data_IF_065512719148
#
_entry.id   IF_065512719148
#
_cell.length_a   1.000
_cell.length_b   1.000
_cell.length_c   1.000
_cell.angle_alpha   90.00
_cell.angle_beta   90.00
_cell.angle_gamma   90.00
#
_symmetry.space_group_name_H-M   'P 1'
#
loop_
_entity.id
_entity.type
_entity.pdbx_description
1 polymer ?
#
# COMPACT_ATOMS: atom_id res chain seq x y z
N UNK A 1 -21.87 33.81 41.99
CA UNK A 1 -22.12 33.65 43.38
C UNK A 1 -21.33 33.12 43.87
N UNK A 2 -20.80 33.67 45.56
CA UNK A 2 -20.05 33.40 46.26
C UNK A 2 -20.27 31.72 46.27
N UNK A 3 -19.36 31.22 46.22
CA UNK A 3 -18.84 29.43 46.11
C UNK A 3 -19.20 28.87 44.59
N UNK A 4 -19.56 29.47 44.18
CA UNK A 4 -20.05 29.02 42.84
C UNK A 4 -18.57 28.58 41.85
N UNK A 5 -18.49 27.34 40.99
CA UNK A 5 -17.02 27.26 40.42
C UNK A 5 -17.64 27.32 38.91
N UNK A 6 -16.83 27.89 37.44
CA UNK A 6 -17.09 27.84 36.06
C UNK A 6 -15.76 26.62 36.27
N UNK A 7 -15.64 25.67 35.27
CA UNK A 7 -15.07 24.53 34.86
C UNK A 7 -15.06 24.93 33.34
N UNK A 8 -13.48 25.24 32.58
CA UNK A 8 -13.68 24.60 31.09
C UNK A 8 -12.91 23.57 31.33
N UNK A 9 -13.02 22.44 30.57
CA UNK A 9 -12.43 21.64 30.30
C UNK A 9 -11.90 22.03 28.83
N UNK A 10 -11.15 22.08 28.28
CA UNK A 10 -10.29 22.09 27.47
C UNK A 10 -9.38 21.49 26.71
N UNK A 11 -9.97 20.94 25.65
CA UNK A 11 -9.15 19.98 24.53
C UNK A 11 -8.03 20.51 23.41
N UNK A 12 -7.03 20.22 23.54
CA UNK A 12 -5.54 20.90 22.89
C UNK A 12 -5.13 20.14 22.16
N UNK A 13 -4.24 20.60 21.07
CA UNK A 13 -3.27 19.46 19.83
C UNK A 13 -2.07 20.15 20.67
N UNK A 14 -0.81 18.64 21.22
CA UNK A 14 0.28 19.21 22.03
C UNK A 14 1.18 18.90 20.70
N UNK A 15 0.66 18.07 19.44
CA UNK A 15 1.51 18.12 18.25
C UNK A 15 0.63 18.18 16.89
N UNK A 16 1.00 18.36 16.08
CA UNK A 16 0.46 18.18 14.79
C UNK A 16 0.64 16.82 14.23
N UNK A 17 -0.38 16.13 14.11
CA UNK A 17 -0.33 14.71 13.14
C UNK A 17 0.73 15.08 12.37
N UNK A 18 1.13 14.06 11.15
CA UNK A 18 1.61 13.91 10.07
C UNK A 18 0.75 13.54 8.90
N UNK A 19 0.98 14.28 7.67
CA UNK A 19 0.43 13.39 6.48
C UNK A 19 0.64 12.61 5.94
N UNK A 20 0.29 11.53 5.46
CA UNK A 20 0.83 10.59 4.91
C UNK A 20 1.43 10.92 3.62
N UNK A 21 2.42 9.78 3.54
CA UNK A 21 3.75 10.21 3.14
C UNK A 21 2.89 10.08 0.99
N UNK A 22 2.88 11.00 0.12
CA UNK A 22 2.14 10.77 -1.30
C UNK A 22 3.70 10.74 -2.42
N UNK A 23 3.62 10.35 -3.13
CA UNK A 23 4.00 9.55 -4.72
C UNK A 23 4.37 10.98 -5.14
N UNK A 24 5.85 11.35 -5.28
CA UNK A 24 6.09 12.66 -6.11
C UNK A 24 6.22 12.20 -7.34
N UNK A 25 6.48 13.23 -8.41
CA UNK A 25 6.66 13.17 -9.44
C UNK A 25 7.97 12.54 -9.99
N UNK A 26 9.14 12.44 -9.30
CA UNK A 26 10.37 11.47 -9.34
C UNK A 26 10.34 10.18 -9.11
N UNK A 27 9.12 10.04 -8.12
CA UNK A 27 8.80 8.48 -7.40
C UNK A 27 8.03 7.89 -9.00
N UNK A 28 7.16 8.36 -9.76
CA UNK A 28 6.61 8.28 -10.80
C UNK A 28 7.81 8.04 -12.38
N UNK A 29 8.70 8.55 -12.24
CA UNK A 29 9.80 8.66 -13.76
C UNK A 29 10.96 7.29 -13.03
N UNK A 30 10.63 7.29 -11.73
CA UNK A 30 12.00 6.25 -11.27
C UNK A 30 11.04 4.67 -11.51
N UNK A 31 9.37 4.99 -11.22
CA UNK A 31 8.60 3.81 -11.67
C UNK A 31 8.82 3.28 -13.12
N UNK A 32 8.67 3.91 -14.22
CA UNK A 32 8.57 3.93 -15.47
C UNK A 32 10.38 3.29 -15.71
N UNK A 33 11.06 3.49 -15.30
CA UNK A 33 12.48 3.47 -15.36
C UNK A 33 12.63 2.65 -15.08
N UNK A 34 12.23 1.74 -13.88
CA UNK A 34 12.32 0.16 -13.21
C UNK A 34 11.78 -0.63 -14.33
N UNK A 35 10.65 -0.52 -14.72
CA UNK A 35 9.54 -1.33 -15.77
C UNK A 35 10.52 -0.99 -17.09
N UNK A 36 10.81 0.17 -17.61
CA UNK A 36 11.97 -0.24 -18.92
C UNK A 36 12.93 -0.97 -18.94
N UNK A 37 13.92 -1.00 -18.22
CA UNK A 37 14.73 -2.14 -17.55
C UNK A 37 14.09 -3.50 -17.34
N UNK A 38 12.86 -3.58 -16.86
CA UNK A 38 12.60 -4.77 -16.54
C UNK A 38 11.98 -5.65 -18.14
N UNK A 39 11.23 -4.60 -18.62
CA UNK A 39 10.56 -4.45 -20.36
C UNK A 39 11.14 -5.48 -21.56
N UNK A 40 12.47 -4.64 -21.20
CA UNK A 40 13.29 -5.52 -22.63
C UNK A 40 13.95 -6.51 -21.96
N UNK A 41 13.67 -7.70 -20.70
CA UNK A 41 14.38 -8.85 -20.85
C UNK A 41 13.59 -9.78 -19.61
N UNK A 42 12.97 -9.14 -19.04
CA UNK A 42 11.92 -9.84 -17.88
C UNK A 42 10.76 -11.00 -18.60
N UNK A 43 11.43 -12.40 -18.43
CA UNK A 43 10.42 -13.63 -18.43
C UNK A 43 9.16 -13.39 -17.52
N UNK A 44 8.10 -13.15 -17.87
CA UNK A 44 6.68 -13.27 -16.85
C UNK A 44 6.27 -14.78 -17.02
N UNK A 45 6.63 -14.80 -18.28
CA UNK A 45 6.08 -17.07 -18.43
C UNK A 45 7.04 -17.73 -18.72
N UNK A 46 8.11 -18.60 -18.50
CA UNK A 46 8.93 -19.44 -19.08
C UNK A 46 8.02 -20.27 -19.88
N UNK A 47 8.98 -20.92 -21.32
CA UNK A 47 8.16 -22.27 -22.14
C UNK A 47 8.01 -23.28 -21.05
N UNK A 48 6.41 -24.35 -21.75
CA UNK A 48 7.30 -25.58 -20.60
C UNK A 48 7.84 -26.29 -20.95
N UNK A 49 8.95 -26.87 -20.08
CA UNK A 49 9.89 -28.08 -20.27
C UNK A 49 9.74 -29.28 -19.30
N UNK A 50 10.09 -30.31 -19.99
CA UNK A 50 9.75 -31.59 -19.40
C UNK A 50 8.48 -31.48 -18.56
N UNK A 51 8.40 -32.15 -16.81
CA UNK A 51 7.41 -31.66 -16.37
C UNK A 51 6.64 -30.28 -15.93
N UNK A 52 7.90 -29.53 -15.97
CA UNK A 52 7.40 -27.83 -16.07
C UNK A 52 6.21 -27.21 -16.44
N UNK A 53 5.11 -27.00 -16.30
CA UNK A 53 4.13 -25.87 -16.79
C UNK A 53 4.66 -24.79 -17.01
N UNK A 54 4.54 -24.06 -18.41
CA UNK A 54 4.56 -23.03 -18.72
C UNK A 54 3.84 -22.88 -19.95
N UNK A 55 4.40 -21.87 -21.06
CA UNK A 55 4.08 -21.16 -22.18
C UNK A 55 3.78 -22.78 -23.55
N UNK A 56 2.79 -23.00 -23.72
CA UNK A 56 2.33 -24.59 -24.40
C UNK A 56 1.95 -23.97 -25.54
N UNK A 57 1.77 -25.12 -26.64
CA UNK A 57 0.88 -25.15 -27.54
C UNK A 57 0.59 -27.10 -27.95
N UNK A 58 -1.07 -26.86 -28.19
CA UNK A 58 -1.52 -28.00 -28.76
C UNK A 58 -1.04 -28.09 -30.31
N UNK A 59 -0.63 -29.14 -30.76
CA UNK A 59 0.16 -29.96 -31.84
C UNK A 59 -0.74 -31.54 -32.46
N UNK A 60 -1.75 -31.70 -33.13
CA UNK A 60 -2.04 -32.35 -32.87
C UNK A 60 -2.72 -32.85 -31.55
N UNK A 61 -2.30 -33.94 -31.16
CA UNK A 61 -2.87 -34.91 -29.70
C UNK A 61 -2.32 -34.58 -28.85
N UNK A 62 -1.35 -33.94 -28.71
CA UNK A 62 -0.06 -33.68 -28.02
C UNK A 62 0.39 -32.10 -27.70
N UNK A 63 0.65 -31.83 -26.19
CA UNK A 63 0.97 -30.44 -25.91
C UNK A 63 2.80 -30.21 -25.97
N UNK A 64 3.24 -29.54 -27.08
CA UNK A 64 4.30 -29.09 -26.96
C UNK A 64 4.79 -27.67 -26.02
N UNK A 65 6.07 -27.70 -26.44
CA UNK A 65 6.64 -25.87 -25.50
C UNK A 65 5.85 -25.08 -26.75
N UNK A 66 5.83 -23.88 -26.03
CA UNK A 66 5.24 -22.59 -27.30
C UNK A 66 6.42 -22.59 -27.81
N UNK A 67 6.34 -20.86 -28.74
CA UNK A 67 7.30 -21.18 -29.64
C UNK A 67 8.22 -20.36 -28.78
N UNK A 68 7.58 -18.91 -28.01
CA UNK A 68 8.03 -18.49 -27.31
C UNK A 68 8.40 -18.38 -25.75
N UNK A 69 9.02 -18.02 -24.98
CA UNK A 69 8.52 -17.46 -23.72
C UNK A 69 7.81 -16.32 -23.55
N UNK A 70 6.82 -15.55 -22.54
CA UNK A 70 5.91 -14.78 -22.13
C UNK A 70 6.83 -13.91 -21.55
N UNK A 71 7.23 -12.88 -22.72
CA UNK A 71 8.03 -11.45 -21.33
C UNK A 71 6.69 -10.32 -21.37
N UNK A 72 7.89 -9.48 -20.14
CA UNK A 72 6.91 -8.22 -19.86
C UNK A 72 6.51 -7.64 -20.61
N UNK A 73 7.41 -7.02 -21.77
CA UNK A 73 7.32 -6.61 -22.93
C UNK A 73 6.05 -6.74 -23.93
N UNK A 74 5.73 -8.11 -23.65
CA UNK A 74 4.42 -8.70 -24.72
C UNK A 74 3.15 -8.74 -23.40
N UNK A 75 3.39 -8.65 -22.43
CA UNK A 75 2.55 -8.39 -21.63
C UNK A 75 1.47 -7.08 -21.33
N UNK A 76 2.33 -5.99 -21.58
CA UNK A 76 1.84 -4.81 -21.46
C UNK A 76 2.94 -3.60 -22.40
N UNK A 77 2.35 -2.53 -22.42
CA UNK A 77 3.18 -1.24 -22.53
C UNK A 77 2.87 -0.52 -21.35
N UNK A 78 3.76 0.90 -21.23
CA UNK A 78 3.59 1.89 -20.07
C UNK A 78 4.31 3.12 -20.82
N UNK A 79 3.84 4.00 -19.84
CA UNK A 79 3.98 5.38 -20.30
C UNK A 79 3.89 6.34 -19.16
N UNK A 80 4.61 7.74 -18.91
CA UNK A 80 3.93 8.69 -18.00
C UNK A 80 3.97 10.10 -18.48
N UNK A 81 2.74 10.27 -18.33
CA UNK A 81 1.73 11.89 -19.10
C UNK A 81 2.06 12.31 -17.85
N UNK A 82 1.50 13.74 -18.30
CA UNK A 82 1.07 14.81 -17.38
C UNK A 82 -0.41 14.55 -17.84
N UNK A 83 -1.24 14.29 -16.41
CA UNK A 83 -2.31 14.83 -16.40
C UNK A 83 -2.90 16.00 -15.04
N UNK A 84 -3.44 17.37 -15.26
CA UNK A 84 -3.84 18.02 -14.42
C UNK A 84 -2.87 18.47 -14.10
N UNK A 85 -1.54 18.85 -14.30
CA UNK A 85 -0.56 18.70 -13.79
C UNK A 85 0.51 18.48 -12.58
N UNK A 86 0.07 16.79 -12.60
CA UNK A 86 0.70 15.98 -12.12
C UNK A 86 1.13 14.50 -12.82
N UNK A 87 2.09 14.32 -12.73
CA UNK A 87 2.67 12.59 -13.46
C UNK A 87 1.79 11.77 -13.11
N UNK A 88 1.86 11.09 -14.26
CA UNK A 88 0.99 10.07 -13.82
C UNK A 88 1.62 8.62 -14.97
N UNK A 89 1.86 7.66 -14.30
CA UNK A 89 2.03 6.27 -15.24
C UNK A 89 1.09 5.29 -15.40
N UNK A 90 0.72 4.99 -16.40
CA UNK A 90 -0.14 3.72 -17.16
C UNK A 90 0.41 3.33 -17.63
N UNK A 91 -0.38 1.37 -16.99
CA UNK A 91 -0.22 0.61 -17.70
C UNK A 91 -1.00 0.11 -18.86
N UNK A 92 -0.60 -0.24 -19.73
CA UNK A 92 -1.54 -0.71 -21.05
C UNK A 92 -1.48 -2.05 -21.18
N UNK A 93 -2.67 -2.71 -21.00
CA UNK A 93 -2.07 -4.48 -20.92
C UNK A 93 -2.15 -4.36 -22.97
N UNK A 94 -1.60 -5.81 -23.46
CA UNK A 94 -1.30 -5.96 -24.83
C UNK A 94 -2.25 -7.22 -24.83
N UNK A 95 -2.87 -7.66 -25.79
CA UNK A 95 -2.97 -8.70 -26.47
C UNK A 95 -2.34 -9.82 -26.19
N UNK A 96 -2.24 -10.86 -25.49
CA UNK A 96 -1.51 -12.20 -25.07
C UNK A 96 -2.38 -13.18 -25.36
N UNK A 97 -3.69 -13.24 -25.93
CA UNK A 97 -3.94 -14.60 -26.29
C UNK A 97 -3.58 -15.77 -27.25
N UNK A 98 -2.43 -15.17 -27.71
CA UNK A 98 -1.70 -16.03 -28.39
C UNK A 98 -0.36 -17.12 -27.56
N UNK A 99 -0.41 -16.82 -26.33
CA UNK A 99 0.00 -17.40 -25.42
C UNK A 99 -0.73 -18.16 -24.32
N UNK A 100 -0.26 -20.16 -24.42
CA UNK A 100 -1.50 -20.84 -23.41
C UNK A 100 0.01 -21.11 -22.23
N UNK A 101 -1.02 -21.16 -21.58
CA UNK A 101 -0.40 -22.28 -20.03
C UNK A 101 -0.96 -23.67 -20.25
N UNK A 102 0.26 -24.66 -19.95
CA UNK A 102 -0.08 -26.00 -19.89
C UNK A 102 1.11 -26.76 -19.38
N UNK A 103 1.31 -28.11 -19.42
CA UNK A 103 2.59 -29.12 -19.17
C UNK A 103 2.19 -30.20 -20.38
N UNK A 104 3.93 -30.23 -20.99
CA UNK A 104 4.04 -30.81 -21.75
C UNK A 104 3.18 -32.67 -21.76
N UNK A 105 2.68 -32.91 -22.85
CA UNK A 105 1.77 -34.08 -22.91
C UNK A 105 2.15 -34.56 -24.24
N UNK A 106 2.74 -36.39 -24.00
CA UNK A 106 2.81 -37.11 -25.83
C UNK A 106 1.93 -37.23 -26.81
N UNK A 107 0.73 -37.46 -26.08
CA UNK A 107 -0.71 -37.63 -26.78
C UNK A 107 -1.60 -37.38 -25.91
N UNK A 108 -2.70 -37.34 -26.61
CA UNK A 108 -4.40 -37.76 -26.15
C UNK A 108 -5.10 -36.33 -25.48
N UNK A 109 -4.11 -35.01 -26.09
CA UNK A 109 -4.08 -33.72 -25.33
C UNK A 109 -5.63 -32.92 -26.23
N UNK A 110 -6.02 -32.36 -25.55
CA UNK A 110 -7.08 -31.02 -26.65
C UNK A 110 -6.39 -29.86 -25.65
N UNK A 111 -7.33 -28.52 -26.62
CA UNK A 111 -7.05 -27.69 -25.98
C UNK A 111 -7.83 -27.23 -24.78
N UNK A 112 -8.86 -28.08 -24.07
CA UNK A 112 -9.06 -28.48 -22.77
C UNK A 112 -7.58 -28.57 -21.82
N UNK A 113 -6.35 -28.73 -22.12
CA UNK A 113 -5.08 -29.02 -21.72
C UNK A 113 -4.65 -27.96 -21.22
N UNK A 114 -4.64 -26.45 -21.65
CA UNK A 114 -4.06 -25.32 -21.78
C UNK A 114 -5.23 -24.27 -21.44
N UNK A 115 -4.73 -23.42 -20.20
CA UNK A 115 -5.19 -22.58 -19.97
C UNK A 115 -4.87 -21.08 -20.37
N UNK A 116 -6.20 -20.58 -20.85
CA UNK A 116 -5.60 -18.69 -20.77
C UNK A 116 -5.13 -18.05 -19.90
N UNK A 117 -3.95 -17.05 -20.53
CA UNK A 117 -3.51 -16.27 -19.82
C UNK A 117 -3.97 -14.75 -20.13
N UNK A 118 -4.12 -14.29 -18.43
CA UNK A 118 -5.04 -13.16 -18.86
C UNK A 118 -4.56 -12.03 -17.65
N UNK A 119 -4.65 -10.63 -17.58
CA UNK A 119 -4.42 -10.02 -16.54
C UNK A 119 -5.88 -10.13 -15.46
N UNK A 120 -5.32 -9.89 -14.29
CA UNK A 120 -6.27 -9.82 -13.67
C UNK A 120 -7.00 -8.87 -13.60
N UNK A 121 -8.78 -8.89 -13.80
CA UNK A 121 -9.79 -8.06 -13.91
C UNK A 121 -9.45 -6.63 -13.27
N UNK A 122 -9.40 -6.75 -11.74
CA UNK A 122 -8.93 -5.97 -10.80
C UNK A 122 -7.44 -4.99 -10.91
N UNK A 123 -6.55 -5.29 -11.51
CA UNK A 123 -5.02 -4.99 -11.57
C UNK A 123 -4.77 -3.22 -11.93
N UNK A 124 -4.03 -3.06 -10.42
CA UNK A 124 -4.40 -1.63 -10.71
C UNK A 124 -2.79 -1.44 -12.12
N UNK A 125 -3.65 -0.46 -12.95
CA UNK A 125 -3.01 -0.32 -14.36
C UNK A 125 -2.73 0.88 -14.30
N UNK A 126 -3.18 2.54 -13.04
CA UNK A 126 -2.73 3.68 -13.38
C UNK A 126 -2.64 4.15 -11.99
N UNK A 127 -1.15 4.59 -11.65
CA UNK A 127 -0.68 5.49 -10.62
C UNK A 127 -0.18 6.80 -10.64
N UNK A 128 -1.03 7.74 -9.79
CA UNK A 128 -0.53 9.72 -9.85
C UNK A 128 0.21 10.01 -8.95
N UNK A 129 0.71 11.18 -9.33
CA UNK A 129 1.65 11.81 -7.87
C UNK A 129 0.63 12.52 -7.36
N UNK A 130 1.09 12.38 -5.86
CA UNK A 130 -0.03 12.71 -4.63
C UNK A 130 -0.88 11.80 -4.36
N UNK A 131 -1.12 10.74 -4.38
CA UNK A 131 -1.74 9.40 -4.17
C UNK A 131 -0.61 9.06 -2.78
N UNK A 132 -1.14 8.65 -1.59
CA UNK A 132 -1.03 7.74 -0.44
C UNK A 132 -0.37 6.46 -0.80
N UNK A 133 -0.15 6.28 -1.84
CA UNK A 133 0.59 5.40 -1.85
C UNK A 133 2.10 4.76 -1.85
N UNK A 134 2.42 3.33 -1.82
CA UNK A 134 3.61 2.91 -2.16
C UNK A 134 3.56 2.26 -3.34
N UNK A 135 4.14 1.94 -4.65
CA UNK A 135 4.32 1.22 -5.17
C UNK A 135 5.67 -0.13 -5.41
N UNK A 136 5.66 -1.43 -5.69
CA UNK A 136 6.95 -2.04 -5.16
C UNK A 136 7.17 -2.79 -6.97
N UNK A 137 7.82 -2.31 -8.06
CA UNK A 137 7.55 -2.68 -8.77
C UNK A 137 8.28 -4.06 -9.38
N UNK A 138 9.10 -4.25 -8.04
CA UNK A 138 10.02 -5.76 -8.39
C UNK A 138 8.69 -6.90 -8.06
N UNK A 139 7.57 -6.50 -7.75
CA UNK A 139 6.61 -6.97 -7.42
C UNK A 139 4.81 -6.97 -8.05
N UNK A 140 5.51 -5.98 -9.27
CA UNK A 140 4.37 -5.68 -10.17
C UNK A 140 4.74 -6.71 -11.79
N UNK A 141 2.97 -6.62 -12.18
CA UNK A 141 3.30 -7.51 -13.24
C UNK A 141 3.82 -9.12 -13.47
N UNK A 142 3.38 -9.55 -12.07
CA UNK A 142 3.89 -11.31 -11.89
C UNK A 142 2.66 -12.34 -12.52
N UNK A 143 2.94 -12.87 -13.10
CA UNK A 143 2.25 -14.10 -13.42
C UNK A 143 1.89 -15.03 -12.14
N UNK A 144 1.18 -15.62 -12.27
CA UNK A 144 0.49 -16.34 -11.03
C UNK A 144 -0.05 -17.43 -11.68
N UNK A 145 0.94 -18.75 -11.43
CA UNK A 145 0.48 -19.81 -12.12
C UNK A 145 -0.64 -20.65 -11.45
N UNK A 146 -1.51 -19.96 -10.51
CA UNK A 146 -2.50 -20.89 -10.26
C UNK A 146 -3.86 -20.14 -10.41
N UNK A 147 -3.72 -19.07 -10.56
CA UNK A 147 -4.75 -18.43 -11.25
C UNK A 147 -4.72 -18.22 -12.89
N UNK A 148 -3.44 -18.13 -13.43
CA UNK A 148 -3.12 -18.16 -14.61
C UNK A 148 -3.71 -16.44 -15.06
N UNK A 149 -3.26 -16.17 -14.14
CA UNK A 149 -3.13 -14.01 -13.77
C UNK A 149 -2.05 -13.71 -13.88
N UNK A 150 -1.72 -12.16 -14.48
CA UNK A 150 -0.91 -11.20 -14.79
C UNK A 150 -1.38 -10.08 -13.49
N UNK A 151 -1.12 -9.95 -12.75
CA UNK A 151 -0.80 -8.49 -11.48
C UNK A 151 -1.03 -7.55 -11.96
N UNK A 152 -1.40 -6.54 -12.03
CA UNK A 152 -0.94 -4.88 -12.29
C UNK A 152 0.15 -4.90 -11.37
N UNK A 153 0.28 -3.10 -11.04
CA UNK A 153 1.08 -3.10 -10.39
C UNK A 153 0.92 -3.17 -8.85
N UNK A 154 2.16 -4.10 -7.85
CA UNK A 154 1.73 -3.92 -6.18
C UNK A 154 1.84 -2.30 -5.63
N UNK A 155 0.80 -2.57 -5.10
CA UNK A 155 0.16 -1.12 -4.62
C UNK A 155 -0.17 -1.39 -2.92
N UNK A 156 0.36 -0.52 -1.91
CA UNK A 156 0.01 -0.65 -0.83
C UNK A 156 -0.42 1.00 -0.08
N UNK A 157 -1.14 1.15 0.43
CA UNK A 157 -1.25 2.32 1.16
C UNK A 157 -0.37 3.15 2.08
N UNK A 158 -0.07 4.60 2.10
CA UNK A 158 0.86 4.83 2.84
C UNK A 158 -0.22 5.52 4.60
N UNK A 159 0.54 5.83 5.60
CA UNK A 159 -0.45 6.22 6.96
C UNK A 159 0.44 7.30 7.15
N UNK A 160 -0.45 7.95 7.74
CA UNK A 160 -0.14 9.48 8.72
C UNK A 160 -0.14 8.97 9.76
N UNK A 161 0.23 9.80 10.93
CA UNK A 161 0.06 10.12 12.42
C UNK A 161 -1.35 11.41 12.13
N UNK A 162 -1.92 10.58 13.19
CA UNK A 162 -3.33 11.67 14.12
C UNK A 162 -2.36 12.78 15.06
N UNK A 163 -2.97 13.76 15.07
CA UNK A 163 -2.74 14.58 16.60
C UNK A 163 -2.50 14.13 17.72
N UNK A 164 -1.81 13.90 18.52
CA UNK A 164 -2.05 13.90 20.11
C UNK A 164 -2.79 15.44 20.69
N UNK A 165 -4.03 14.37 20.72
CA UNK A 165 -4.71 15.69 21.96
C UNK A 165 -4.24 15.49 23.57
N UNK A 166 -4.10 16.80 23.96
CA UNK A 166 -4.13 16.44 25.81
C UNK A 166 -5.44 17.17 26.24
N UNK A 167 -6.23 17.45 27.39
CA UNK A 167 -7.17 17.90 27.87
C UNK A 167 -7.00 18.54 29.61
N UNK A 168 -6.88 19.63 29.69
CA UNK A 168 -6.97 20.03 30.78
C UNK A 168 -8.17 21.13 31.23
N UNK A 169 -8.09 20.83 32.60
CA UNK A 169 -9.33 21.51 33.44
C UNK A 169 -8.87 22.86 33.94
N UNK A 170 -9.61 23.72 33.55
CA UNK A 170 -9.54 25.64 34.27
C UNK A 170 -10.59 25.52 35.30
N UNK A 171 -10.03 26.08 36.29
CA UNK A 171 -11.15 25.84 37.42
C UNK A 171 -11.47 27.65 37.51
N UNK A 172 -12.17 28.54 37.94
CA UNK A 172 -12.40 29.65 37.62
C UNK A 172 -13.44 29.58 39.30
N UNK A 173 -13.24 30.43 39.90
CA UNK A 173 -13.57 30.54 41.63
C UNK A 173 -13.66 32.00 41.65
N UNK A 174 -15.31 32.52 42.08
CA UNK A 174 -15.14 33.40 42.83
C UNK A 174 -14.67 33.27 44.40
N UNK A 175 -13.43 33.92 44.71
CA UNK A 175 -13.23 33.94 46.74
C UNK A 175 -13.05 34.84 46.53
N UNK A 176 -13.19 35.28 48.19
CA UNK A 176 -13.07 36.50 48.69
C UNK A 176 -11.82 36.31 49.77
N UNK A 177 -10.39 36.77 49.53
CA UNK A 177 -9.59 36.62 50.27
C UNK A 177 -9.61 37.00 51.61
N UNK A 178 -8.89 35.83 52.23
CA UNK A 178 -8.92 35.87 53.86
C UNK A 178 -7.76 35.50 54.25
N UNK A 179 -7.10 36.27 55.04
CA UNK A 179 -5.64 35.92 55.44
C UNK A 179 -5.94 34.86 56.60
N UNK A 180 -5.24 34.27 57.14
CA UNK A 180 -5.48 33.79 58.17
C UNK A 180 -3.75 33.03 58.58
N UNK A 181 -3.24 33.78 59.42
CA UNK A 181 -2.28 33.57 60.80
C UNK A 181 -1.99 32.69 61.26
N UNK A 182 -1.35 31.55 60.99
CA UNK A 182 -1.40 30.02 61.50
C UNK A 182 -0.10 30.22 62.63
N UNK A 183 -0.51 30.36 63.66
CA UNK A 183 0.50 30.91 64.64
C UNK A 183 0.52 29.17 64.98
N UNK A 184 1.53 28.35 64.94
CA UNK A 184 1.86 27.09 65.74
C UNK A 184 2.41 27.11 67.40
N UNK A 185 1.24 27.48 68.22
CA UNK A 185 1.31 27.31 69.94
C UNK A 185 1.93 26.27 70.03
N UNK A 186 2.98 25.30 69.87
CA UNK A 186 3.20 24.28 71.03
C UNK A 186 3.54 24.80 71.85
N UNK A 187 2.52 25.08 73.36
CA UNK A 187 2.91 25.18 74.74
C UNK A 187 2.05 24.45 75.53
N UNK A 188 2.42 23.11 75.47
CA UNK A 188 1.85 21.79 76.62
C UNK A 188 3.35 21.27 77.10
N UNK A 189 3.85 21.83 78.02
CA UNK A 189 4.48 21.27 79.29
C UNK A 189 4.26 20.99 80.25
N UNK A 190 4.45 19.07 80.59
CA UNK A 190 3.99 18.08 81.42
C UNK A 190 3.32 18.62 83.01
N UNK A 191 2.52 18.68 83.08
CA UNK A 191 2.52 17.82 84.58
C UNK A 191 0.70 17.49 84.69
N UNK A 192 0.39 16.30 85.11
CA UNK A 192 -0.71 15.65 84.93
C UNK A 192 -1.62 16.29 86.68
N UNK A 193 -3.20 16.23 85.77
CA UNK A 193 -3.90 16.50 86.43
C UNK A 193 -4.58 14.85 86.96
N UNK A 194 -4.34 14.42 88.31
CA UNK A 194 -4.84 13.44 89.11
C UNK A 194 -6.55 12.81 88.13
#
# INVERSE_FOLDING_TARGET
GDGKKVEFVVTYKTDAGTPAPTLTANDIDGYKTELDARGTSEIVVPKASGSTPGIAKLNSDAIEAGDANLTLGDVASWDVTTENGKKVLTITPKDISTFKYGTIVASGATAANLDDIDMKSDAVLKISEGESKKVTIANSLKFDSVTKKISGLDVSSTSGSSANTDTTTIRVIKAVEKTIDVKSNSSTKAQDLA
#
